data_IF_024959132483
#
_entry.id   IF_024959132483
#
_cell.length_a   1.000
_cell.length_b   1.000
_cell.length_c   1.000
_cell.angle_alpha   90.00
_cell.angle_beta   90.00
_cell.angle_gamma   90.00
#
_symmetry.space_group_name_H-M   'P 1'
#
loop_
_entity.id
_entity.type
_entity.pdbx_description
1 polymer ?
#
# COMPACT_ATOMS: atom_id res chain seq x y z
N UNK A 1 14.18 -6.31 -8.64
CA UNK A 1 15.36 -5.96 -7.07
C UNK A 1 14.42 -5.27 -6.54
N UNK A 2 14.00 -5.02 -5.30
CA UNK A 2 13.43 -4.45 -4.25
C UNK A 2 14.20 -3.57 -3.41
N UNK A 3 14.16 -2.11 -3.46
CA UNK A 3 14.90 -1.74 -2.61
C UNK A 3 13.96 -0.38 -1.99
N UNK A 4 14.31 0.02 -0.51
CA UNK A 4 13.55 1.55 -0.22
C UNK A 4 14.48 2.27 -0.40
N UNK A 5 13.99 3.59 -0.69
CA UNK A 5 14.84 4.96 -1.35
C UNK A 5 14.05 5.86 -0.30
N UNK A 6 14.71 6.79 0.75
CA UNK A 6 13.42 7.32 1.33
C UNK A 6 12.54 6.73 1.79
N UNK A 7 11.34 7.08 1.78
CA UNK A 7 9.97 7.06 1.90
C UNK A 7 9.84 5.86 0.81
N UNK A 8 10.21 5.85 -0.24
CA UNK A 8 9.56 5.50 -1.37
C UNK A 8 9.82 3.70 -1.38
N UNK A 9 9.30 3.15 -2.10
CA UNK A 9 9.68 1.57 -2.79
C UNK A 9 10.11 1.84 -4.10
N UNK A 10 11.16 1.30 -4.54
CA UNK A 10 11.62 1.07 -5.92
C UNK A 10 11.64 -0.38 -6.23
N UNK A 11 10.68 -0.82 -7.22
CA UNK A 11 10.47 -2.35 -7.33
C UNK A 11 11.19 -2.49 -9.15
N UNK A 12 12.08 -2.82 -9.35
CA UNK A 12 12.95 -3.36 -10.40
C UNK A 12 12.74 -4.83 -11.01
N UNK A 13 12.09 -5.04 -12.00
CA UNK A 13 12.46 -6.25 -12.82
C UNK A 13 13.66 -6.02 -13.90
N UNK A 14 13.36 -6.68 -15.04
CA UNK A 14 14.68 -6.94 -16.23
C UNK A 14 14.43 -5.75 -17.04
N UNK A 15 13.72 -5.12 -17.33
CA UNK A 15 13.10 -4.11 -17.98
C UNK A 15 11.67 -3.26 -17.73
N UNK A 16 11.48 -3.55 -16.60
CA UNK A 16 10.47 -1.97 -15.74
C UNK A 16 10.83 -2.14 -14.52
N UNK A 17 10.35 -0.70 -13.92
CA UNK A 17 10.27 -0.28 -12.77
C UNK A 17 8.97 0.28 -12.43
N UNK A 18 8.81 -0.33 -11.46
CA UNK A 18 7.29 0.43 -10.36
C UNK A 18 7.35 0.70 -9.40
N UNK A 19 7.03 1.96 -9.05
CA UNK A 19 7.46 2.83 -7.82
C UNK A 19 6.70 3.43 -7.37
N UNK A 20 6.36 3.56 -5.80
CA UNK A 20 5.55 4.11 -5.18
C UNK A 20 6.29 4.67 -3.40
N UNK A 21 5.70 5.99 -3.52
CA UNK A 21 6.22 6.52 -2.05
C UNK A 21 5.27 6.60 -1.17
N UNK A 22 5.36 7.07 0.16
CA UNK A 22 4.41 7.28 1.58
C UNK A 22 4.46 8.46 1.28
N UNK A 23 3.36 9.19 1.66
CA UNK A 23 3.20 10.44 1.49
C UNK A 23 2.93 10.63 3.27
N UNK A 24 3.49 12.24 3.77
CA UNK A 24 3.37 12.79 5.11
C UNK A 24 2.04 12.11 5.65
N UNK A 25 1.05 11.85 5.34
CA UNK A 25 0.29 11.43 6.16
C UNK A 25 -0.19 10.24 5.99
N UNK A 26 0.70 9.08 5.47
CA UNK A 26 0.83 7.98 5.58
C UNK A 26 0.28 6.79 4.30
N UNK A 27 -0.82 7.94 3.65
CA UNK A 27 -0.92 7.07 2.29
C UNK A 27 -0.03 6.83 1.13
N UNK A 28 -0.47 5.75 0.12
CA UNK A 28 0.89 5.23 -0.33
C UNK A 28 0.47 6.07 -1.74
N UNK A 29 1.36 6.82 -2.31
CA UNK A 29 1.21 7.68 -3.61
C UNK A 29 1.98 6.60 -4.91
N UNK A 30 1.36 6.25 -5.80
CA UNK A 30 1.99 5.42 -7.13
C UNK A 30 2.66 6.49 -7.77
N UNK A 31 4.07 6.65 -8.14
CA UNK A 31 4.72 7.53 -8.44
C UNK A 31 5.08 6.73 -10.45
N UNK A 32 5.16 5.53 -10.56
CA UNK A 32 5.94 4.84 -11.64
C UNK A 32 5.21 3.94 -12.00
N UNK A 33 5.41 3.25 -12.93
CA UNK A 33 5.11 1.93 -13.95
C UNK A 33 5.49 1.88 -15.17
N UNK A 34 6.48 1.16 -15.91
CA UNK A 34 7.16 1.52 -16.92
C UNK A 34 8.44 0.74 -17.49
N UNK A 35 8.81 1.21 -18.37
CA UNK A 35 10.56 1.11 -18.57
C UNK A 35 11.57 1.01 -17.57
N UNK A 36 12.53 0.06 -17.50
CA UNK A 36 13.30 0.38 -16.40
C UNK A 36 13.77 1.70 -16.54
N UNK A 37 13.92 3.12 -15.20
CA UNK A 37 14.66 4.09 -14.97
C UNK A 37 15.85 4.23 -13.50
N UNK A 38 16.62 4.81 -13.65
CA UNK A 38 17.87 4.80 -12.71
C UNK A 38 16.83 5.76 -11.85
N UNK A 39 17.09 5.20 -10.45
CA UNK A 39 16.60 5.85 -8.94
C UNK A 39 17.65 5.29 -8.37
N UNK A 40 18.49 6.51 -8.02
CA UNK A 40 19.66 6.15 -6.73
C UNK A 40 19.44 6.71 -5.43
N UNK A 41 18.65 8.30 -5.86
CA UNK A 41 18.68 8.99 -4.35
C UNK A 41 16.75 9.51 -4.53
N UNK A 42 16.49 9.98 -3.26
CA UNK A 42 14.91 10.16 -3.11
C UNK A 42 14.52 11.56 -3.82
N UNK A 43 16.08 12.28 -4.28
CA UNK A 43 15.62 13.76 -5.73
C UNK A 43 15.39 12.80 -6.92
N UNK A 44 15.73 11.59 -7.17
CA UNK A 44 15.09 11.13 -8.66
C UNK A 44 13.88 11.31 -8.46
N UNK A 45 13.31 10.99 -7.33
CA UNK A 45 11.77 10.92 -7.35
C UNK A 45 10.76 11.98 -7.38
N UNK A 46 11.51 13.22 -7.22
CA UNK A 46 10.80 14.46 -7.30
C UNK A 46 10.24 14.32 -8.72
N UNK A 47 10.70 14.49 -9.64
CA UNK A 47 10.24 14.54 -10.76
C UNK A 47 9.04 13.76 -11.36
N UNK A 48 8.97 12.63 -10.55
CA UNK A 48 7.58 11.40 -10.57
C UNK A 48 6.76 12.07 -9.53
N UNK A 49 6.84 12.67 -8.66
CA UNK A 49 5.80 13.21 -7.96
C UNK A 49 5.19 14.45 -8.71
N UNK A 50 3.33 14.20 -8.59
CA UNK A 50 2.55 15.20 -9.75
C UNK A 50 2.62 16.58 -8.54
N UNK A 51 2.90 17.36 -8.88
CA UNK A 51 2.66 18.75 -7.90
C UNK A 51 1.07 19.00 -8.28
N UNK A 52 0.36 18.86 -7.38
CA UNK A 52 -0.88 19.25 -7.37
C UNK A 52 -1.19 20.64 -6.56
N UNK A 53 -1.50 21.57 -7.62
CA UNK A 53 -2.46 23.06 -6.93
C UNK A 53 -3.83 22.98 -6.34
N UNK A 54 -3.79 23.45 -4.76
CA UNK A 54 -4.89 23.64 -4.02
C UNK A 54 -6.28 24.23 -4.98
N UNK A 55 -6.78 23.62 -5.61
CA UNK A 55 -8.00 24.41 -6.57
C UNK A 55 -9.44 24.36 -5.30
N UNK A 56 -9.60 25.56 -5.41
CA UNK A 56 -10.98 25.85 -5.08
C UNK A 56 -12.27 24.55 -5.41
N UNK A 57 -13.05 24.56 -4.03
CA UNK A 57 -13.65 23.24 -4.53
C UNK A 57 -13.43 21.74 -3.94
N UNK A 58 -12.03 21.67 -3.79
CA UNK A 58 -11.72 20.28 -2.73
C UNK A 58 -12.28 20.47 -1.25
N UNK A 59 -12.85 19.59 -1.04
CA UNK A 59 -13.89 19.37 0.27
C UNK A 59 -13.09 18.59 1.63
N UNK A 60 -12.10 17.87 0.90
CA UNK A 60 -11.49 16.26 1.53
C UNK A 60 -10.14 16.70 1.73
N UNK A 61 -9.88 17.88 3.22
CA UNK A 61 -9.00 18.42 3.74
C UNK A 61 -8.00 16.54 4.35
N UNK A 62 -7.26 16.26 3.56
CA UNK A 62 -6.84 14.95 4.91
C UNK A 62 -5.81 15.11 6.12
N UNK A 63 -5.11 16.66 5.95
CA UNK A 63 -4.55 16.76 7.52
C UNK A 63 -4.72 18.20 7.55
N UNK A 64 -5.17 18.82 8.94
CA UNK A 64 -5.36 20.59 9.23
C UNK A 64 -4.24 21.35 9.35
N UNK A 65 -2.83 20.38 9.28
CA UNK A 65 -1.91 21.53 9.17
C UNK A 65 -1.73 21.32 7.58
N UNK A 66 -2.06 20.81 6.69
CA UNK A 66 -1.79 20.92 5.31
C UNK A 66 -3.22 21.06 4.55
N UNK A 67 -4.19 22.20 4.69
CA UNK A 67 -5.51 22.62 4.05
C UNK A 67 -5.16 22.09 2.76
N UNK A 68 -3.97 22.90 2.06
CA UNK A 68 -4.23 22.31 0.75
C UNK A 68 -3.88 20.96 -0.15
N UNK A 69 -3.98 20.04 0.60
CA UNK A 69 -3.58 18.88 0.38
C UNK A 69 -4.69 17.93 0.19
N UNK A 70 -5.10 17.42 -0.88
CA UNK A 70 -6.46 16.34 -1.05
C UNK A 70 -6.27 15.03 -1.59
N UNK A 71 -6.74 13.85 -0.76
CA UNK A 71 -6.10 12.82 -1.63
C UNK A 71 -6.75 12.65 -2.55
N UNK A 72 -7.82 13.22 -3.31
CA UNK A 72 -8.28 12.96 -4.17
C UNK A 72 -7.75 13.59 -5.85
N UNK A 73 -6.35 14.55 -4.91
CA UNK A 73 -5.83 15.22 -6.43
C UNK A 73 -4.26 13.71 -6.28
N UNK A 74 -4.20 13.15 -5.80
CA UNK A 74 -3.42 12.00 -5.82
C UNK A 74 -3.50 10.88 -6.06
N UNK A 75 -2.73 10.11 -7.13
CA UNK A 75 -2.71 8.80 -7.69
C UNK A 75 -2.22 7.88 -6.38
N UNK A 76 -3.55 7.53 -5.47
CA UNK A 76 -3.22 6.21 -4.44
C UNK A 76 -2.69 5.18 -5.10
N UNK A 77 -2.01 4.31 -4.73
CA UNK A 77 -1.64 2.98 -4.74
C UNK A 77 -2.52 2.23 -4.09
N UNK A 78 -3.09 2.32 -2.88
CA UNK A 78 -5.06 2.08 -2.58
C UNK A 78 -5.52 2.90 -1.95
N UNK A 79 -6.69 2.44 -1.81
CA UNK A 79 -7.43 3.61 -1.59
C UNK A 79 -8.98 2.87 -0.50
N UNK A 80 -9.68 3.94 0.57
CA UNK A 80 -10.55 3.74 1.09
C UNK A 80 -11.38 4.21 0.66
N UNK A 81 -13.26 3.81 0.49
CA UNK A 81 -14.30 4.23 0.51
C UNK A 81 -14.23 5.55 1.51
N UNK A 82 -14.55 6.64 1.28
CA UNK A 82 -14.68 8.32 1.65
C UNK A 82 -13.03 8.20 2.21
N UNK A 83 -12.26 8.36 1.69
CA UNK A 83 -10.40 8.54 1.75
C UNK A 83 -9.54 7.79 0.33
N UNK A 84 -9.94 9.11 -0.29
CA UNK A 84 -9.58 9.10 -2.07
C UNK A 84 -10.51 8.35 -2.94
N UNK A 85 -11.24 7.70 -2.55
CA UNK A 85 -12.14 6.90 -3.48
C UNK A 85 -13.64 6.90 -2.54
N UNK A 86 -14.58 7.33 -3.59
CA UNK A 86 -15.74 7.36 -3.30
C UNK A 86 -16.77 6.49 -4.47
N UNK A 87 -15.92 5.97 -5.47
CA UNK A 87 -16.96 5.22 -6.24
C UNK A 87 -16.38 3.95 -6.59
N UNK A 88 -15.08 3.89 -6.81
CA UNK A 88 -14.29 2.13 -6.97
C UNK A 88 -12.91 2.24 -5.87
N UNK A 89 -13.67 2.21 -4.39
CA UNK A 89 -12.12 1.76 -3.84
C UNK A 89 -11.62 0.82 -4.22
N UNK A 90 -10.57 0.60 -3.36
CA UNK A 90 -9.57 -0.83 -3.08
C UNK A 90 -10.28 -1.31 -2.05
N UNK A 91 -10.08 -0.59 -1.14
CA UNK A 91 -11.09 -1.54 -0.06
C UNK A 91 -12.08 -0.67 0.35
N UNK A 92 -13.36 -1.48 0.70
CA UNK A 92 -14.78 -1.12 0.48
C UNK A 92 -15.24 -2.15 2.29
N UNK A 93 -15.74 -1.68 3.36
CA UNK A 93 -16.10 -2.35 4.31
C UNK A 93 -17.25 -1.80 5.00
N UNK A 94 -18.41 -2.25 5.72
CA UNK A 94 -19.39 -2.00 6.76
C UNK A 94 -18.90 -2.21 8.05
N UNK A 95 -18.49 -1.41 8.87
CA UNK A 95 -18.13 -1.96 10.01
C UNK A 95 -19.15 -1.75 11.15
N UNK A 96 -18.82 -2.65 12.31
CA UNK A 96 -19.43 -2.86 13.06
C UNK A 96 -20.79 -1.36 13.78
N UNK A 97 -20.08 -0.42 13.50
CA UNK A 97 -20.78 0.96 13.87
C UNK A 97 -21.60 1.23 12.66
N UNK A 98 -21.95 0.52 11.91
CA UNK A 98 -22.68 1.38 10.10
C UNK A 98 -21.36 1.92 9.40
N UNK A 99 -20.09 2.63 9.86
CA UNK A 99 -18.82 3.14 9.14
C UNK A 99 -18.78 2.91 7.86
N UNK A 100 -18.31 3.23 6.97
CA UNK A 100 -18.06 2.90 5.73
C UNK A 100 -16.36 3.52 5.47
N UNK A 101 -16.13 4.44 6.40
CA UNK A 101 -14.73 4.93 6.36
C UNK A 101 -13.56 4.49 6.76
N UNK A 102 -13.05 3.68 6.06
CA UNK A 102 -11.45 3.33 6.89
C UNK A 102 -10.22 4.53 6.46
N UNK A 103 -9.30 4.72 7.09
CA UNK A 103 -8.65 5.39 6.53
C UNK A 103 -6.94 4.52 7.12
N UNK A 104 -6.32 3.65 6.33
CA UNK A 104 -5.36 3.01 6.10
C UNK A 104 -3.83 3.91 5.96
N UNK A 105 -3.19 3.81 7.12
CA UNK A 105 -1.71 4.69 7.44
C UNK A 105 -0.87 3.58 7.09
N UNK A 106 0.20 3.95 6.37
CA UNK A 106 1.44 3.19 6.62
C UNK A 106 1.95 2.75 8.13
N UNK A 107 2.13 1.92 8.62
CA UNK A 107 2.82 1.61 9.81
C UNK A 107 4.52 0.94 9.42
N UNK A 108 4.55 -0.12 9.06
CA UNK A 108 6.14 -0.83 8.18
C UNK A 108 6.03 -1.25 7.04
N UNK A 109 7.12 -1.60 6.47
CA UNK A 109 6.88 -2.88 5.55
C UNK A 109 8.55 -3.23 6.15
N UNK A 110 8.16 -5.09 5.31
CA UNK A 110 9.55 -6.09 5.01
C UNK A 110 9.53 -6.64 3.98
N UNK A 111 10.95 -6.59 3.99
CA UNK A 111 11.27 -7.15 2.33
C UNK A 111 11.93 -8.12 2.66
N UNK A 112 11.68 -9.51 1.93
CA UNK A 112 12.00 -10.66 1.89
C UNK A 112 12.46 -11.30 0.72
N UNK A 113 13.21 -12.25 0.70
CA UNK A 113 14.03 -13.02 -0.43
C UNK A 113 13.41 -14.06 -0.87
N UNK A 114 11.94 -14.75 -0.41
CA UNK A 114 10.75 -15.85 -0.77
C UNK A 114 10.12 -15.22 -0.60
N UNK A 115 8.78 -15.40 -1.53
CA UNK A 115 7.32 -14.91 -1.67
C UNK A 115 6.97 -16.27 -0.82
N UNK A 116 6.07 -15.89 0.82
CA UNK A 116 4.85 -16.33 1.00
C UNK A 116 3.84 -17.04 0.18
N UNK A 117 3.33 -18.40 0.82
CA UNK A 117 1.95 -18.71 0.57
C UNK A 117 0.92 -18.07 0.43
N UNK A 118 -0.17 -18.29 -0.50
CA UNK A 118 -1.39 -17.59 -0.12
C UNK A 118 -2.25 -18.99 0.18
N UNK A 119 -2.70 -18.82 1.09
CA UNK A 119 -4.01 -19.82 1.35
C UNK A 119 -5.04 -19.47 1.18
N UNK A 120 -5.70 -20.89 0.09
CA UNK A 120 -6.79 -20.54 -0.61
C UNK A 120 -6.94 -20.30 -2.08
N UNK A 121 -5.87 -19.41 -2.35
CA UNK A 121 -5.80 -18.73 -3.53
C UNK A 121 -4.45 -19.13 -4.39
N UNK A 122 -4.68 -19.03 -5.91
CA UNK A 122 -4.16 -19.20 -7.40
C UNK A 122 -2.81 -18.42 -6.59
N UNK A 123 -1.81 -19.52 -6.64
CA UNK A 123 -0.49 -18.62 -5.85
C UNK A 123 1.00 -18.81 -8.13
N UNK A 124 0.88 -17.92 -7.36
CA UNK A 124 2.36 -17.59 -8.19
C UNK A 124 3.58 -18.17 -7.54
N UNK A 125 4.56 -18.88 -7.81
CA UNK A 125 5.59 -19.74 -7.72
C UNK A 125 7.19 -19.35 -7.63
N UNK A 126 8.03 -19.29 -7.14
CA UNK A 126 8.93 -18.81 -7.13
C UNK A 126 10.66 -19.66 -6.52
N UNK A 127 11.19 -20.10 -7.02
CA UNK A 127 12.43 -20.63 -6.02
C UNK A 127 13.14 -19.43 -4.86
N UNK A 128 14.07 -19.77 -3.77
CA UNK A 128 15.00 -18.88 -3.48
C UNK A 128 15.55 -18.11 -4.07
N UNK A 129 15.32 -16.69 -4.34
CA UNK A 129 16.31 -15.86 -5.34
C UNK A 129 15.95 -15.83 -6.83
N UNK A 130 14.81 -16.46 -6.99
CA UNK A 130 13.89 -16.20 -8.28
C UNK A 130 12.46 -15.13 -7.55
N UNK A 131 12.39 -14.49 -6.79
CA UNK A 131 11.29 -13.35 -6.03
C UNK A 131 11.84 -13.50 -5.01
N UNK A 132 11.00 -11.79 -5.03
CA UNK A 132 11.47 -11.14 -3.98
C UNK A 132 10.24 -10.62 -3.69
N UNK A 133 9.82 -10.63 -2.46
CA UNK A 133 8.62 -9.91 -2.00
C UNK A 133 8.40 -8.94 -0.87
N UNK A 134 7.80 -7.79 -0.96
CA UNK A 134 7.47 -7.02 -0.33
C UNK A 134 6.40 -6.90 0.77
N UNK A 135 6.32 -6.94 1.94
CA UNK A 135 4.98 -6.40 2.83
C UNK A 135 5.00 -5.47 3.22
N UNK A 136 3.49 -4.33 2.71
CA UNK A 136 3.80 -2.97 3.42
C UNK A 136 2.84 -3.17 4.37
N UNK A 137 2.63 -2.99 5.71
CA UNK A 137 1.36 -2.61 6.51
C UNK A 137 0.95 -1.53 6.53
N UNK A 138 -0.39 -1.64 6.48
CA UNK A 138 -0.87 -0.16 6.61
C UNK A 138 -2.26 -0.43 8.12
N UNK A 139 -2.70 0.25 8.60
CA UNK A 139 -3.18 0.11 10.00
C UNK A 139 -4.34 1.11 9.93
N UNK A 140 -5.47 1.12 10.12
CA UNK A 140 -6.69 1.88 10.77
C UNK A 140 -6.94 1.85 11.95
N UNK A 141 -6.45 2.79 12.68
CA UNK A 141 -6.32 2.66 14.47
C UNK A 141 -7.15 3.28 14.58
N UNK A 142 -8.80 3.27 14.18
CA UNK A 142 -10.25 3.30 14.90
C UNK A 142 -10.42 2.33 15.11
N UNK A 143 -10.34 1.56 14.19
CA UNK A 143 -10.81 0.08 14.06
C UNK A 143 -10.26 -1.42 14.01
N UNK A 144 -8.73 -0.86 15.00
CA UNK A 144 -7.92 -2.24 14.88
C UNK A 144 -7.45 -3.12 13.46
N UNK A 145 -7.77 -2.40 12.75
CA UNK A 145 -7.78 -3.00 11.10
C UNK A 145 -6.65 -3.18 10.32
N UNK A 146 -5.95 -4.26 10.13
CA UNK A 146 -4.91 -4.27 9.30
C UNK A 146 -4.83 -4.42 7.69
N UNK A 147 -4.47 -3.47 6.92
CA UNK A 147 -4.22 -4.05 5.63
C UNK A 147 -2.68 -4.34 4.91
N UNK A 148 -2.48 -5.67 4.83
CA UNK A 148 -1.26 -5.98 3.99
C UNK A 148 -1.20 -6.01 2.81
N UNK A 149 -0.29 -5.15 2.25
CA UNK A 149 0.14 -5.27 0.78
C UNK A 149 1.10 -5.92 0.60
N UNK A 150 1.18 -6.72 -0.50
CA UNK A 150 2.09 -7.50 -0.99
C UNK A 150 2.40 -6.90 -2.09
N UNK A 151 3.98 -7.17 -2.79
CA UNK A 151 4.09 -7.18 -4.06
C UNK A 151 5.21 -8.04 -4.15
N UNK A 152 5.20 -8.93 -5.25
CA UNK A 152 5.88 -9.87 -5.75
C UNK A 152 6.60 -10.04 -7.08
N UNK A 153 7.96 -9.26 -6.43
CA UNK A 153 8.87 -9.09 -7.78
C UNK A 153 9.50 -10.35 -8.70
N UNK A 154 9.18 -10.52 -9.40
CA UNK A 154 10.11 -12.13 -10.62
C UNK A 154 10.88 -11.55 -11.91
N UNK A 155 12.25 -10.90 -11.24
CA UNK A 155 13.15 -10.00 -11.81
C UNK A 155 13.23 -10.57 -13.29
N UNK A 156 13.77 -12.21 -13.86
CA UNK A 156 13.99 -12.69 -15.31
C UNK A 156 12.76 -12.51 -15.86
N UNK A 157 11.48 -12.36 -14.93
CA UNK A 157 10.15 -13.02 -15.71
C UNK A 157 9.38 -11.93 -15.98
N UNK A 158 10.26 -10.74 -15.34
CA UNK A 158 9.66 -9.06 -15.91
C UNK A 158 8.27 -9.11 -15.63
N UNK A 159 8.07 -9.81 -14.41
CA UNK A 159 6.32 -9.72 -13.58
C UNK A 159 6.70 -9.07 -12.50
N UNK A 160 5.74 -8.60 -12.05
CA UNK A 160 5.06 -7.89 -10.69
C UNK A 160 4.04 -8.41 -10.33
N UNK A 161 3.62 -9.07 -9.32
CA UNK A 161 2.75 -9.68 -8.57
C UNK A 161 2.11 -9.01 -7.48
N UNK A 162 0.93 -8.95 -7.71
CA UNK A 162 0.18 -8.16 -6.27
C UNK A 162 -1.05 -8.61 -5.48
N UNK A 163 -1.38 -9.02 -3.74
CA UNK A 163 -1.93 -9.05 -3.63
C UNK A 163 -1.99 -8.58 -2.43
N UNK A 164 -3.69 -8.43 -1.36
CA UNK A 164 -3.85 -7.80 -0.18
C UNK A 164 -4.35 -8.79 0.68
N UNK A 165 -4.22 -8.39 1.73
CA UNK A 165 -4.77 -9.44 2.98
C UNK A 165 -4.97 -8.36 3.98
N UNK A 166 -6.29 -8.64 4.24
CA UNK A 166 -7.28 -7.41 5.60
C UNK A 166 -7.39 -8.61 6.89
N UNK A 167 -6.85 -7.87 8.03
CA UNK A 167 -6.59 -8.41 9.60
C UNK A 167 -7.31 -7.84 10.39
N UNK A 168 -8.21 -8.71 10.99
CA UNK A 168 -8.82 -8.13 12.27
C UNK A 168 -7.69 -8.08 13.27
N UNK A 169 -7.64 -6.82 13.60
CA UNK A 169 -6.20 -7.05 14.74
C UNK A 169 -7.03 -6.90 16.35
N UNK A 170 -8.09 -6.83 16.43
CA UNK A 170 -8.91 -6.70 17.93
C UNK A 170 -9.12 -8.12 18.50
N UNK A 171 -9.43 -9.16 16.78
CA UNK A 171 -9.93 -10.61 17.61
C UNK A 171 -8.64 -11.79 18.44
N UNK A 172 -7.69 -11.22 18.33
CA UNK A 172 -6.11 -10.88 19.05
C UNK A 172 -6.19 -11.02 20.61
N UNK A 173 -6.54 -10.10 21.36
CA UNK A 173 -6.49 -9.92 22.30
C UNK A 173 -7.22 -10.75 22.99
N UNK A 174 -8.45 -11.82 22.67
CA UNK A 174 -9.02 -12.79 23.42
C UNK A 174 -9.00 -14.01 23.25
N UNK A 175 -7.56 -14.71 23.08
CA UNK A 175 -7.04 -15.75 22.84
C UNK A 175 -7.19 -16.50 24.49
N UNK A 176 -8.51 -16.47 25.23
CA UNK A 176 -8.63 -17.63 26.14
C UNK A 176 -10.42 -17.83 25.48
N UNK A 177 -9.75 -18.71 24.49
CA UNK A 177 -11.77 -19.88 24.18
C UNK A 177 -11.97 -20.55 25.40
N UNK A 178 -12.31 -20.76 26.57
CA UNK A 178 -12.85 -21.87 27.45
C UNK A 178 -13.91 -22.33 26.27
N UNK A 179 -13.32 -23.81 26.23
CA UNK A 179 -13.83 -24.92 26.14
C UNK A 179 -14.71 -25.66 27.16
N UNK A 180 -16.01 -25.32 27.16
CA UNK A 180 -16.82 -25.50 27.68
C UNK A 180 -18.26 -26.79 26.57
N UNK A 181 -17.88 -28.03 27.20
CA UNK A 181 -18.34 -29.88 26.59
C UNK A 181 -19.73 -29.12 26.09
#
# INVERSE_FOLDING_TARGET
MIRKIGQAFVLDTAHTTYAFSILRGGHPEHLYYGRTIHIEHPDDLEILVEKHVFAPGNVNICEKEHAGFSLEDVRLEMSSYGKGDIREPFVEAILYDGAKTLDFRYEDAVITGKKDALDGLPGSYGSAGEVQQLCVTMVDRQYDLKLLLYYYVYEAADVIGRSAKIVNASSQADGSASQTN
#
